data_IF_483908535449
#
_entry.id   IF_483908535449
#
_cell.length_a   1.000
_cell.length_b   1.000
_cell.length_c   1.000
_cell.angle_alpha   90.00
_cell.angle_beta   90.00
_cell.angle_gamma   90.00
#
_symmetry.space_group_name_H-M   'P 1'
#
loop_
_entity.id
_entity.type
_entity.pdbx_description
1 polymer ?
#
# COMPACT_ATOMS: atom_id res chain seq x y z
N UNK A 1 43.41 12.00 19.40
CA UNK A 1 42.83 12.41 18.86
C UNK A 1 41.90 11.15 17.97
N UNK A 2 40.31 11.09 18.20
CA UNK A 2 39.82 10.36 17.77
C UNK A 2 39.23 10.09 16.04
N UNK A 3 39.94 10.09 15.55
CA UNK A 3 39.46 9.76 14.17
C UNK A 3 37.63 9.36 14.14
N UNK A 4 37.27 10.70 13.68
CA UNK A 4 35.95 10.41 13.30
C UNK A 4 34.88 9.56 12.83
N UNK A 5 33.81 8.80 13.67
CA UNK A 5 33.15 7.95 13.02
C UNK A 5 32.14 8.78 12.33
N UNK A 6 32.33 9.61 11.38
CA UNK A 6 31.32 10.10 10.46
C UNK A 6 31.39 9.85 8.74
N UNK A 7 32.35 8.53 8.37
CA UNK A 7 32.14 8.06 7.15
C UNK A 7 31.41 7.18 7.22
N UNK A 8 30.54 6.00 8.13
CA UNK A 8 30.03 5.22 7.94
C UNK A 8 28.21 5.39 7.33
N UNK A 9 28.34 6.84 8.38
CA UNK A 9 26.76 7.73 7.94
C UNK A 9 26.81 7.92 5.98
N UNK A 10 27.44 8.66 5.84
CA UNK A 10 27.70 9.40 4.09
C UNK A 10 27.82 8.04 3.42
N UNK A 11 28.07 6.85 3.66
CA UNK A 11 28.11 5.72 2.40
C UNK A 11 26.76 5.16 2.44
N UNK A 12 26.17 5.34 3.78
CA UNK A 12 24.42 4.82 3.87
C UNK A 12 23.93 5.14 2.16
N UNK A 13 23.74 6.98 2.71
CA UNK A 13 22.94 7.95 1.77
C UNK A 13 23.84 7.57 0.17
N UNK A 14 24.83 7.37 -0.17
CA UNK A 14 25.23 7.21 -1.32
C UNK A 14 24.50 5.93 -2.01
N UNK A 15 24.37 4.81 -1.45
CA UNK A 15 23.67 3.30 -1.91
C UNK A 15 22.19 4.26 -1.74
N UNK A 16 21.55 4.47 -0.88
CA UNK A 16 20.32 4.56 -1.07
C UNK A 16 19.72 5.72 -2.07
N UNK A 17 21.14 6.50 -2.55
CA UNK A 17 20.81 7.66 -3.69
C UNK A 17 20.60 6.45 -5.30
N UNK A 18 21.66 5.05 -5.29
CA UNK A 18 21.40 4.70 -6.25
C UNK A 18 19.83 4.03 -6.32
N UNK A 19 19.30 3.60 -5.19
CA UNK A 19 17.99 2.98 -5.07
C UNK A 19 16.82 4.15 -5.50
N UNK A 20 16.62 4.91 -4.34
CA UNK A 20 15.70 6.26 -4.59
C UNK A 20 15.28 6.90 -5.81
N UNK A 21 16.77 7.19 -6.90
CA UNK A 21 17.12 7.73 -7.75
C UNK A 21 15.88 6.96 -9.13
N UNK A 22 16.41 5.82 -9.22
CA UNK A 22 15.28 5.42 -10.57
C UNK A 22 13.81 4.59 -9.85
N UNK A 23 13.88 4.69 -8.88
CA UNK A 23 12.31 4.76 -7.89
C UNK A 23 11.19 6.07 -8.43
N UNK A 24 12.06 6.96 -8.08
CA UNK A 24 11.72 8.14 -7.86
C UNK A 24 11.23 8.63 -9.40
N UNK A 25 12.33 8.58 -10.55
CA UNK A 25 12.08 8.40 -12.04
C UNK A 25 11.22 7.85 -12.56
N UNK A 26 10.81 6.54 -12.03
CA UNK A 26 10.05 5.75 -12.55
C UNK A 26 8.38 6.13 -11.79
N UNK A 27 8.49 6.39 -10.92
CA UNK A 27 6.95 7.44 -10.45
C UNK A 27 6.81 8.42 -11.27
N UNK A 28 7.82 9.50 -11.27
CA UNK A 28 7.77 10.35 -11.95
C UNK A 28 7.29 10.56 -13.59
N UNK A 29 8.19 9.20 -14.03
CA UNK A 29 7.45 9.25 -15.53
C UNK A 29 5.80 8.71 -15.86
N UNK A 30 5.53 7.68 -14.37
CA UNK A 30 4.00 7.37 -14.50
C UNK A 30 2.96 8.70 -14.27
N UNK A 31 3.32 9.29 -13.51
CA UNK A 31 2.83 10.49 -13.21
C UNK A 31 2.87 11.66 -14.60
N UNK A 32 3.75 11.89 -15.19
CA UNK A 32 4.28 12.27 -16.77
C UNK A 32 3.23 11.66 -17.77
N UNK A 33 3.16 10.39 -17.71
CA UNK A 33 2.32 9.35 -18.80
C UNK A 33 1.08 9.78 -18.39
N UNK A 34 0.36 9.78 -16.80
CA UNK A 34 -0.84 10.05 -16.12
C UNK A 34 -1.73 11.14 -16.52
N UNK A 35 -0.62 12.34 -16.00
CA UNK A 35 -1.07 13.50 -16.52
C UNK A 35 -0.73 14.35 -17.75
N UNK A 36 0.34 13.96 -18.28
CA UNK A 36 0.80 14.86 -19.64
C UNK A 36 0.38 13.79 -21.12
N UNK A 37 0.55 13.00 -21.09
CA UNK A 37 0.24 11.82 -22.14
C UNK A 37 -1.15 11.08 -22.21
N UNK A 38 -1.30 10.59 -21.46
CA UNK A 38 -2.44 9.94 -21.20
C UNK A 38 -4.07 10.68 -21.67
N UNK A 39 -5.08 10.07 -22.14
CA UNK A 39 -6.45 10.44 -22.28
C UNK A 39 -6.80 10.30 -20.90
N UNK A 40 -6.83 12.07 -20.00
CA UNK A 40 -7.80 11.81 -19.04
C UNK A 40 -9.06 11.89 -18.67
N UNK A 41 -9.67 11.82 -20.07
CA UNK A 41 -11.10 11.35 -20.39
C UNK A 41 -10.99 9.49 -19.92
N UNK A 42 -10.36 8.60 -20.57
CA UNK A 42 -10.40 7.21 -20.14
C UNK A 42 -9.30 6.71 -18.55
N UNK A 43 -8.25 8.01 -18.51
CA UNK A 43 -7.99 7.71 -17.16
C UNK A 43 -8.19 7.91 -15.85
N UNK A 44 -9.08 9.19 -15.97
CA UNK A 44 -9.61 9.57 -14.67
C UNK A 44 -11.18 9.94 -14.74
N UNK A 45 -11.86 9.05 -15.93
CA UNK A 45 -12.98 8.82 -16.28
C UNK A 45 -13.79 10.02 -16.01
N UNK A 46 -13.52 11.16 -16.59
CA UNK A 46 -13.76 12.41 -17.41
C UNK A 46 -14.93 12.36 -18.01
N UNK A 47 -16.27 12.98 -17.21
CA UNK A 47 -17.36 13.01 -17.55
C UNK A 47 -18.40 11.56 -17.87
N UNK A 48 -17.70 10.60 -17.68
CA UNK A 48 -18.21 9.24 -17.57
C UNK A 48 -19.33 9.25 -16.62
N UNK A 49 -20.56 8.28 -17.01
CA UNK A 49 -21.88 8.43 -16.52
C UNK A 49 -21.24 7.31 -15.91
N UNK A 50 -21.32 7.57 -14.48
CA UNK A 50 -20.94 6.23 -13.42
C UNK A 50 -22.11 5.64 -12.74
N UNK A 51 -23.32 6.06 -13.48
CA UNK A 51 -24.80 5.86 -12.78
C UNK A 51 -25.26 6.78 -11.86
N UNK A 52 -26.61 6.62 -11.43
CA UNK A 52 -27.26 7.57 -10.63
C UNK A 52 -26.56 7.90 -8.89
N UNK A 53 -25.86 6.94 -8.78
CA UNK A 53 -25.24 7.12 -7.65
C UNK A 53 -23.86 8.57 -7.55
N UNK A 54 -23.20 7.88 -8.57
CA UNK A 54 -22.30 9.08 -8.96
C UNK A 54 -22.45 10.42 -10.06
N UNK A 55 -23.24 11.20 -9.65
CA UNK A 55 -23.68 11.69 -10.75
C UNK A 55 -22.41 12.93 -11.46
N UNK A 56 -21.93 13.37 -10.68
CA UNK A 56 -20.52 14.31 -11.13
C UNK A 56 -19.57 13.88 -11.15
N UNK A 57 -19.12 13.32 -12.51
CA UNK A 57 -17.30 12.57 -12.70
C UNK A 57 -16.32 14.28 -13.87
N UNK A 58 -17.32 15.24 -13.33
CA UNK A 58 -16.41 16.33 -13.88
C UNK A 58 -14.92 16.17 -13.17
N UNK A 59 -14.09 17.00 -13.77
CA UNK A 59 -12.63 17.18 -13.47
C UNK A 59 -12.51 17.35 -11.54
N UNK A 60 -12.90 18.05 -11.51
CA UNK A 60 -12.60 18.67 -9.60
C UNK A 60 -13.91 18.30 -9.15
N UNK A 61 -14.73 17.31 -9.53
CA UNK A 61 -15.61 16.51 -8.37
C UNK A 61 -15.32 15.81 -7.48
N UNK A 62 -15.78 15.52 -6.53
CA UNK A 62 -14.98 14.73 -4.71
C UNK A 62 -14.57 13.26 -5.74
N UNK A 63 -15.47 12.65 -6.88
CA UNK A 63 -15.22 11.65 -7.41
C UNK A 63 -13.74 11.41 -7.91
N UNK A 64 -13.21 12.52 -8.78
CA UNK A 64 -13.05 12.25 -9.76
C UNK A 64 -11.73 12.87 -9.21
N UNK A 65 -11.37 13.96 -8.44
CA UNK A 65 -10.17 14.30 -7.52
C UNK A 65 -9.79 13.35 -6.72
N UNK A 66 -10.60 12.25 -6.42
CA UNK A 66 -10.00 11.25 -5.32
C UNK A 66 -9.14 10.23 -6.30
N UNK A 67 -9.35 10.27 -7.46
CA UNK A 67 -8.45 9.69 -8.98
C UNK A 67 -7.83 10.05 -9.07
N UNK A 68 -6.97 11.15 -8.74
CA UNK A 68 -5.86 11.88 -8.70
C UNK A 68 -4.49 11.51 -7.62
N UNK A 69 -5.05 11.38 -6.21
CA UNK A 69 -4.48 11.27 -5.36
C UNK A 69 -4.27 9.63 -4.88
N UNK A 70 -4.92 8.40 -5.45
CA UNK A 70 -5.13 7.65 -5.91
C UNK A 70 -3.89 6.81 -6.56
N UNK A 71 -3.60 7.95 -7.83
CA UNK A 71 -2.82 7.21 -8.37
C UNK A 71 -1.51 7.69 -7.96
N UNK A 72 -1.08 8.04 -6.92
CA UNK A 72 0.14 8.07 -6.12
C UNK A 72 0.25 6.59 -5.45
N UNK A 73 -1.01 6.45 -4.85
CA UNK A 73 -0.72 5.23 -4.41
C UNK A 73 -1.05 3.73 -5.33
N UNK A 74 -1.89 3.72 -7.14
CA UNK A 74 -0.88 2.54 -7.67
C UNK A 74 0.17 2.87 -7.96
N UNK A 75 0.74 3.91 -8.14
CA UNK A 75 2.32 4.26 -8.56
C UNK A 75 3.10 3.66 -7.49
N UNK A 76 2.88 3.53 -6.31
CA UNK A 76 3.06 2.62 -4.64
C UNK A 76 3.11 1.42 -5.41
N UNK A 77 2.28 0.79 -5.14
CA UNK A 77 1.70 -0.46 -5.75
C UNK A 77 2.65 -1.15 -6.66
N UNK A 78 3.08 -0.63 -7.96
CA UNK A 78 3.45 -0.98 -8.83
C UNK A 78 5.41 -0.53 -8.30
N UNK A 79 5.55 0.34 -7.64
CA UNK A 79 6.90 0.26 -7.24
C UNK A 79 7.11 -0.84 -6.14
N UNK A 80 6.11 -1.06 -5.29
CA UNK A 80 7.10 -2.25 -4.50
C UNK A 80 6.33 -3.15 -4.81
N UNK A 81 6.04 -3.38 -5.86
CA UNK A 81 6.24 -5.28 -6.67
C UNK A 81 7.49 -4.84 -7.11
N UNK A 82 7.58 -4.65 -8.00
CA UNK A 82 9.45 -4.16 -9.14
C UNK A 82 10.16 -4.04 -7.96
N UNK A 83 10.25 -2.91 -7.09
CA UNK A 83 11.33 -3.16 -5.91
C UNK A 83 11.54 -4.16 -5.53
N UNK A 84 10.64 -4.67 -4.52
CA UNK A 84 10.91 -5.97 -4.02
C UNK A 84 11.40 -7.30 -4.92
N UNK A 85 10.78 -7.43 -6.21
CA UNK A 85 11.52 -8.35 -7.33
C UNK A 85 12.79 -8.33 -7.47
N UNK A 86 13.33 -6.43 -7.58
CA UNK A 86 14.87 -6.49 -8.25
C UNK A 86 15.65 -6.77 -6.89
N UNK A 87 15.34 -6.46 -5.47
CA UNK A 87 15.66 -6.44 -4.02
C UNK A 87 15.68 -7.86 -4.07
N UNK A 88 14.87 -9.03 -3.98
CA UNK A 88 15.52 -10.25 -4.42
C UNK A 88 16.35 -11.04 -5.37
N UNK A 89 16.29 -10.11 -6.45
CA UNK A 89 16.36 -11.16 -7.00
C UNK A 89 18.41 -10.50 -6.53
N UNK A 90 18.41 -9.48 -6.97
CA UNK A 90 19.62 -9.18 -6.02
C UNK A 90 20.90 -9.58 -4.77
N UNK A 91 19.71 -10.34 -3.68
CA UNK A 91 20.04 -10.87 -2.92
C UNK A 91 20.32 -12.69 -3.09
N UNK A 92 19.78 -12.82 -4.34
CA UNK A 92 20.25 -14.31 -5.25
C UNK A 92 21.35 -14.23 -5.63
N UNK A 93 21.52 -13.29 -6.44
CA UNK A 93 22.80 -12.90 -7.81
C UNK A 93 23.82 -12.43 -6.76
N UNK A 94 23.74 -11.75 -5.43
CA UNK A 94 25.26 -11.84 -5.02
C UNK A 94 24.60 -11.75 -3.15
N UNK A 95 25.78 -13.05 -3.16
CA UNK A 95 25.44 -13.52 -1.40
C UNK A 95 26.08 -11.97 -0.91
N UNK A 96 25.55 -12.26 0.13
CA UNK A 96 25.65 -10.92 1.34
C UNK A 96 25.10 -9.74 1.56
N UNK A 97 24.02 -9.48 -0.27
CA UNK A 97 23.61 -8.49 -0.55
C UNK A 97 22.64 -7.85 0.43
N UNK A 98 22.44 -6.92 0.93
CA UNK A 98 21.73 -5.87 2.00
C UNK A 98 21.25 -4.46 1.43
N UNK A 99 20.05 -4.66 1.01
CA UNK A 99 19.25 -3.25 0.84
C UNK A 99 19.67 -2.38 1.65
N UNK A 100 19.90 -0.90 1.32
CA UNK A 100 20.26 0.46 2.11
C UNK A 100 18.69 0.06 2.87
N UNK A 101 18.83 1.01 4.18
CA UNK A 101 18.01 1.00 4.84
C UNK A 101 16.54 1.92 3.78
N UNK A 102 15.65 1.40 4.30
CA UNK A 102 14.57 2.18 3.41
C UNK A 102 13.88 3.05 3.53
N UNK A 103 14.17 3.98 4.92
CA UNK A 103 14.02 5.23 5.50
C UNK A 103 14.83 6.15 4.49
N UNK A 104 16.18 5.91 4.15
CA UNK A 104 17.15 6.42 3.53
C UNK A 104 16.71 6.79 2.22
N UNK A 105 16.24 5.09 1.83
CA UNK A 105 15.25 5.54 0.03
C UNK A 105 14.73 6.62 0.20
N UNK A 106 13.77 6.56 1.17
CA UNK A 106 12.66 7.22 1.31
C UNK A 106 12.54 9.08 1.36
N UNK A 107 13.56 9.28 2.27
CA UNK A 107 14.26 10.82 1.93
C UNK A 107 14.83 11.31 0.82
N UNK A 108 15.64 10.30 0.59
CA UNK A 108 16.84 10.64 -1.07
C UNK A 108 15.44 10.70 -2.33
N UNK A 109 13.91 10.11 -1.84
CA UNK A 109 13.02 10.51 -3.29
C UNK A 109 12.10 11.34 -2.51
N UNK A 110 12.28 12.28 -1.60
CA UNK A 110 11.52 13.31 -1.27
C UNK A 110 11.25 14.57 -2.07
N UNK A 111 12.64 15.02 -1.98
CA UNK A 111 13.02 15.95 -2.83
C UNK A 111 12.35 16.23 -4.35
N UNK A 112 12.87 14.97 -5.18
CA UNK A 112 12.60 14.97 -6.77
C UNK A 112 10.45 14.52 -6.70
N UNK A 113 9.98 14.07 -5.62
CA UNK A 113 8.73 13.90 -5.94
C UNK A 113 7.79 15.10 -4.90
N UNK A 114 8.29 15.82 -4.43
CA UNK A 114 7.85 17.04 -4.12
C UNK A 114 8.19 18.07 -5.44
N UNK A 115 9.01 18.27 -5.79
CA UNK A 115 9.49 19.05 -6.88
C UNK A 115 8.66 18.69 -8.24
N UNK A 116 8.91 17.45 -8.26
CA UNK A 116 8.48 16.82 -9.83
C UNK A 116 6.95 16.69 -10.02
N UNK A 117 6.30 16.14 -9.04
CA UNK A 117 4.76 15.85 -9.30
C UNK A 117 3.88 16.91 -9.17
N UNK A 118 4.03 17.69 -8.16
CA UNK A 118 3.26 19.33 -8.46
C UNK A 118 3.57 20.17 -10.08
N UNK A 119 5.26 19.87 -10.31
CA UNK A 119 5.53 20.25 -11.67
C UNK A 119 4.53 19.94 -12.72
N UNK A 120 4.47 18.64 -13.05
CA UNK A 120 4.11 17.76 -13.60
C UNK A 120 2.10 17.60 -13.89
N UNK A 121 1.47 18.06 -12.30
CA UNK A 121 -0.06 18.01 -12.46
C UNK A 121 -0.07 19.57 -12.57
N UNK A 122 0.48 20.06 -12.29
CA UNK A 122 0.11 21.94 -12.11
C UNK A 122 0.08 22.57 -13.58
N UNK A 123 0.97 21.67 -14.40
CA UNK A 123 1.77 22.38 -16.29
C UNK A 123 1.17 21.87 -17.06
N UNK A 124 1.41 20.41 -17.41
CA UNK A 124 0.77 19.46 -17.98
C UNK A 124 -0.47 19.12 -18.62
N UNK A 125 -0.89 19.26 -19.55
CA UNK A 125 -2.32 18.64 -20.08
C UNK A 125 -3.68 19.78 -19.56
N UNK A 126 -4.51 19.66 -20.55
CA UNK A 126 -5.78 20.39 -19.72
C UNK A 126 -7.19 19.35 -19.29
N UNK A 127 -7.58 19.45 -17.68
CA UNK A 127 -7.31 21.30 -17.01
C UNK A 127 -5.74 20.27 -15.97
N UNK A 128 -5.05 21.49 -15.86
CA UNK A 128 -3.91 20.97 -14.61
C UNK A 128 -5.05 21.23 -13.76
N UNK A 129 -4.36 20.56 -12.78
CA UNK A 129 -4.44 20.53 -11.38
C UNK A 129 -4.08 21.99 -10.43
N UNK A 130 -5.56 22.70 -9.65
CA UNK A 130 -4.93 23.35 -8.45
C UNK A 130 -4.10 23.11 -7.55
N UNK A 131 -2.98 23.96 -7.04
CA UNK A 131 -2.20 23.81 -6.20
C UNK A 131 -3.08 22.75 -4.49
N UNK A 132 -3.91 22.56 -4.40
CA UNK A 132 -4.77 22.16 -3.08
C UNK A 132 -4.76 20.22 -3.91
N UNK A 133 -5.06 20.21 -4.81
CA UNK A 133 -5.44 18.93 -5.71
C UNK A 133 -3.61 18.46 -5.58
N UNK A 134 -2.84 18.88 -6.47
CA UNK A 134 -1.66 18.63 -6.50
C UNK A 134 -0.70 18.25 -4.91
N UNK A 135 -1.39 19.10 -4.16
CA UNK A 135 -0.73 18.88 -2.81
C UNK A 135 -1.75 17.55 -2.39
N UNK A 136 -2.32 16.97 -2.40
CA UNK A 136 -2.86 16.22 -1.45
C UNK A 136 -2.22 14.64 -2.47
N UNK A 137 -2.05 14.86 -3.90
CA UNK A 137 -1.44 13.74 -5.05
C UNK A 137 -0.05 13.57 -4.27
N UNK A 138 0.86 14.33 -3.83
CA UNK A 138 2.14 14.79 -3.73
C UNK A 138 1.69 14.31 -2.28
N UNK A 139 1.28 14.62 -1.42
CA UNK A 139 1.48 13.98 -0.11
C UNK A 139 0.85 12.29 -0.22
N UNK A 140 -0.22 11.59 -0.98
CA UNK A 140 -0.43 10.59 -1.31
C UNK A 140 0.71 9.60 -2.01
N UNK A 141 1.35 10.32 -3.30
CA UNK A 141 2.65 9.60 -3.31
C UNK A 141 3.76 9.40 -2.22
N UNK A 142 3.97 10.54 -1.73
CA UNK A 142 5.39 10.01 -0.54
C UNK A 142 4.80 9.26 0.06
N UNK A 143 3.61 8.61 0.82
CA UNK A 143 3.62 7.89 2.24
C UNK A 143 3.11 6.63 1.39
N UNK A 144 2.39 6.62 0.49
CA UNK A 144 2.63 5.46 -0.55
C UNK A 144 3.90 4.95 -0.89
N UNK A 145 4.86 5.82 -1.53
CA UNK A 145 6.89 5.11 -1.20
C UNK A 145 6.98 4.86 -0.28
N UNK A 146 7.08 5.63 0.84
CA UNK A 146 7.54 4.91 2.08
C UNK A 146 6.87 3.70 2.30
N UNK A 147 5.61 3.28 2.28
CA UNK A 147 4.88 2.28 2.41
C UNK A 147 5.86 0.83 1.80
N UNK A 148 6.09 1.35 -0.02
CA UNK A 148 6.26 0.77 -1.02
C UNK A 148 8.08 -0.01 -1.05
N UNK A 149 8.71 1.00 -0.16
CA UNK A 149 9.76 0.60 -0.25
C UNK A 149 10.58 -0.56 0.96
N UNK A 150 9.42 -0.54 2.18
CA UNK A 150 9.65 -1.60 3.45
C UNK A 150 9.73 -2.57 2.69
N UNK A 151 8.89 -3.54 2.29
CA UNK A 151 8.77 -5.03 1.98
C UNK A 151 9.77 -5.27 1.22
N UNK A 152 10.86 -4.61 0.28
CA UNK A 152 11.81 -4.71 -0.14
C UNK A 152 13.06 -5.34 0.75
N UNK A 153 13.08 -5.01 1.93
CA UNK A 153 13.95 -5.70 2.87
C UNK A 153 13.58 -7.04 3.21
N UNK A 154 12.52 -7.54 3.41
CA UNK A 154 11.66 -8.73 3.37
C UNK A 154 12.39 -9.38 2.21
N UNK A 155 11.88 -9.04 0.97
CA UNK A 155 12.46 -9.90 0.14
C UNK A 155 13.34 -9.95 -0.26
N UNK A 156 15.06 -9.53 0.27
CA UNK A 156 15.92 -9.79 0.25
C UNK A 156 16.26 -11.25 1.23
N UNK A 157 14.92 -11.27 2.06
CA UNK A 157 15.45 -12.82 2.80
C UNK A 157 14.87 -13.81 2.38
N UNK A 158 14.03 -13.54 1.17
CA UNK A 158 13.19 -14.38 0.68
C UNK A 158 11.92 -14.04 -0.01
N UNK A 159 11.75 -14.84 -1.05
CA UNK A 159 9.84 -15.19 -1.28
C UNK A 159 8.65 -15.84 -0.35
N UNK A 160 9.47 -16.98 0.58
CA UNK A 160 8.53 -17.78 1.41
C UNK A 160 8.42 -16.56 2.65
N UNK A 161 9.18 -15.65 2.82
CA UNK A 161 9.08 -14.26 4.37
C UNK A 161 8.55 -13.52 3.71
N UNK A 162 8.35 -13.12 2.29
CA UNK A 162 7.17 -12.09 1.83
C UNK A 162 5.71 -12.64 1.40
N UNK A 163 5.59 -13.88 0.94
CA UNK A 163 4.21 -14.42 0.81
C UNK A 163 3.74 -14.36 2.51
N UNK A 164 4.24 -15.38 3.33
CA UNK A 164 4.03 -15.04 4.57
C UNK A 164 3.45 -13.41 5.20
N UNK A 165 4.37 -12.55 5.23
CA UNK A 165 3.84 -11.52 5.54
C UNK A 165 2.98 -10.49 4.50
N UNK A 166 2.92 -10.51 3.37
CA UNK A 166 1.52 -10.86 2.71
C UNK A 166 -0.20 -11.57 2.98
N UNK A 167 0.76 -12.33 3.28
CA UNK A 167 -0.77 -13.02 3.64
C UNK A 167 -0.97 -12.67 5.01
N UNK A 168 -0.23 -12.40 6.09
CA UNK A 168 -0.86 -11.71 7.08
C UNK A 168 -1.22 -10.23 7.01
N UNK A 169 -0.54 -9.76 6.27
CA UNK A 169 -1.21 -8.28 5.81
C UNK A 169 -2.50 -8.70 5.09
N UNK A 170 -2.42 -9.56 4.26
CA UNK A 170 -4.21 -9.60 3.51
C UNK A 170 -5.20 -9.86 4.51
N UNK A 171 -4.88 -10.92 5.72
CA UNK A 171 -6.10 -11.15 6.21
C UNK A 171 -6.19 -10.08 7.41
N UNK A 172 -5.30 -8.90 7.74
CA UNK A 172 -5.89 -7.48 8.39
C UNK A 172 -6.76 -6.57 7.85
N UNK A 173 -5.80 -6.37 6.14
CA UNK A 173 -6.10 -5.53 5.22
C UNK A 173 -7.45 -5.88 4.84
N UNK A 174 -8.08 -7.44 4.45
CA UNK A 174 -9.54 -7.77 4.61
C UNK A 174 -10.71 -7.13 6.01
N UNK A 175 -10.51 -7.02 7.19
CA UNK A 175 -11.04 -6.91 7.92
C UNK A 175 -11.09 -4.79 8.02
N UNK A 176 -9.66 -4.10 7.85
CA UNK A 176 -9.93 -3.08 7.87
C UNK A 176 -10.94 -2.76 6.29
N UNK A 177 -10.79 -3.49 5.23
CA UNK A 177 -11.70 -3.17 4.18
C UNK A 177 -13.52 -3.12 4.19
N UNK A 178 -13.46 -4.31 5.41
CA UNK A 178 -14.85 -4.39 5.64
C UNK A 178 -15.21 -3.05 6.83
N UNK A 179 -14.69 -2.45 7.30
CA UNK A 179 -15.48 -0.80 7.95
C UNK A 179 -15.54 0.18 6.06
N UNK A 180 -15.02 -0.19 5.95
CA UNK A 180 -15.39 0.99 4.35
C UNK A 180 -16.74 0.19 3.79
N UNK A 181 -16.85 -0.93 3.75
CA UNK A 181 -18.21 -1.44 3.22
C UNK A 181 -19.48 -1.55 4.48
N UNK A 182 -19.26 -1.47 5.66
CA UNK A 182 -20.02 -0.87 6.56
C UNK A 182 -20.67 0.32 6.23
N UNK A 183 -20.13 1.63 6.17
CA UNK A 183 -20.25 2.83 5.52
C UNK A 183 -21.65 2.72 4.37
N UNK A 184 -21.20 1.59 3.71
CA UNK A 184 -22.04 2.06 2.31
C UNK A 184 -22.88 0.82 2.47
N UNK A 185 -23.36 0.04 3.39
CA UNK A 185 -24.38 -1.13 3.13
C UNK A 185 -25.65 -0.58 3.35
N UNK A 186 -25.93 0.37 4.09
CA UNK A 186 -27.29 0.59 4.28
C UNK A 186 -27.96 1.47 3.30
N UNK A 187 -27.33 2.26 2.68
CA UNK A 187 -27.67 2.70 1.08
C UNK A 187 -27.46 1.80 0.29
N UNK A 188 -26.88 0.42 -0.10
CA UNK A 188 -27.30 -0.51 -0.65
C UNK A 188 -28.02 -1.34 -0.77
N UNK A 189 -28.59 -1.73 0.76
CA UNK A 189 -29.49 -2.63 1.27
C UNK A 189 -30.67 -1.74 0.83
N UNK A 190 -31.09 -0.49 1.13
CA UNK A 190 -32.37 0.78 1.41
C UNK A 190 -32.15 0.32 -1.21
N UNK A 191 -31.71 0.13 -1.74
CA UNK A 191 -31.79 -0.17 -3.00
C UNK A 191 -31.36 -1.21 -3.29
N UNK A 192 -32.20 -2.53 -2.77
CA UNK A 192 -32.20 -4.08 -2.92
C UNK A 192 -30.84 -4.52 -3.06
N UNK A 193 -29.71 -3.99 -2.82
CA UNK A 193 -28.54 -4.22 -3.39
C UNK A 193 -27.63 -5.20 -2.08
N UNK A 194 -27.92 -6.46 -1.93
CA UNK A 194 -27.55 -7.35 -0.87
C UNK A 194 -25.66 -8.03 -0.95
N UNK A 195 -25.17 -7.90 -1.62
CA UNK A 195 -23.53 -8.45 -2.13
C UNK A 195 -22.97 -8.04 -0.84
N UNK A 196 -22.79 -6.69 -0.41
CA UNK A 196 -22.27 -6.10 0.88
C UNK A 196 -22.17 -6.95 2.17
N UNK A 197 -23.29 -7.33 1.91
CA UNK A 197 -23.38 -8.05 3.49
C UNK A 197 -22.90 -9.76 3.40
N UNK A 198 -22.76 -10.14 2.10
CA UNK A 198 -22.23 -11.75 1.47
C UNK A 198 -20.89 -11.05 1.76
N UNK A 199 -20.32 -9.72 0.94
CA UNK A 199 -19.26 -9.61 1.32
C UNK A 199 -18.40 -9.37 2.60
N UNK A 200 -19.33 -8.86 2.90
CA UNK A 200 -18.61 -8.63 4.83
C UNK A 200 -18.33 -10.06 5.28
N UNK A 201 -19.46 -11.02 5.51
CA UNK A 201 -18.96 -12.38 6.21
C UNK A 201 -18.56 -12.88 5.49
N UNK A 202 -17.90 -13.30 3.94
CA UNK A 202 -16.57 -13.67 4.02
C UNK A 202 -15.81 -13.23 3.76
N UNK A 203 -15.71 -12.32 3.83
CA UNK A 203 -14.25 -11.03 4.04
C UNK A 203 -14.11 -11.64 5.64
N UNK A 204 -15.02 -11.58 6.61
CA UNK A 204 -14.56 -11.73 7.90
C UNK A 204 -14.40 -13.44 8.05
N UNK A 205 -14.93 -14.26 7.60
CA UNK A 205 -14.91 -15.91 7.71
C UNK A 205 -12.96 -16.36 6.76
N UNK A 206 -12.73 -15.54 6.00
CA UNK A 206 -11.57 -15.32 5.34
C UNK A 206 -10.45 -15.03 6.05
N UNK A 207 -10.64 -13.69 6.57
CA UNK A 207 -9.53 -13.13 7.45
C UNK A 207 -8.99 -13.84 8.30
N UNK A 208 -10.28 -14.24 9.41
CA UNK A 208 -10.18 -15.23 10.10
C UNK A 208 -9.42 -16.69 9.78
N UNK A 209 -9.81 -16.97 9.46
CA UNK A 209 -9.47 -18.58 8.70
C UNK A 209 -8.04 -18.36 8.28
N UNK A 210 -7.52 -17.61 7.58
CA UNK A 210 -6.12 -17.09 7.22
C UNK A 210 -4.81 -17.31 8.50
N UNK A 211 -5.49 -15.92 8.77
CA UNK A 211 -5.11 -15.36 10.71
C UNK A 211 -4.90 -16.65 11.33
N UNK A 212 -5.51 -17.57 11.64
CA UNK A 212 -5.36 -19.01 12.33
C UNK A 212 -4.59 -19.53 11.55
N UNK A 213 -5.08 -19.99 10.04
CA UNK A 213 -4.14 -20.91 9.54
C UNK A 213 -2.74 -20.60 9.56
N UNK A 214 -2.19 -19.39 9.82
CA UNK A 214 -0.70 -18.49 9.88
C UNK A 214 -0.38 -18.62 10.81
N UNK A 215 -0.74 -18.25 12.17
CA UNK A 215 -0.70 -18.45 13.80
C UNK A 215 -0.60 -20.29 13.94
N UNK A 216 -0.85 -21.05 13.61
CA UNK A 216 -0.70 -22.63 13.34
C UNK A 216 0.33 -22.53 12.84
N UNK A 217 0.78 -22.28 10.91
CA UNK A 217 2.05 -22.37 10.88
C UNK A 217 3.47 -22.05 11.30
N UNK A 218 3.52 -20.56 12.11
CA UNK A 218 4.34 -19.93 12.38
C UNK A 218 4.61 -20.51 14.06
N UNK A 219 3.65 -21.11 14.63
CA UNK A 219 3.47 -22.54 15.83
C UNK A 219 3.95 -23.44 15.84
N UNK A 220 3.59 -24.56 14.40
CA UNK A 220 4.32 -25.86 14.00
C UNK A 220 5.82 -25.56 13.35
N UNK A 221 5.98 -24.25 12.68
CA UNK A 221 7.84 -24.74 12.66
C UNK A 221 8.37 -23.65 13.53
N UNK A 222 7.77 -22.85 14.80
CA UNK A 222 8.32 -22.22 15.95
C UNK A 222 9.78 -21.28 15.34
N UNK A 223 8.60 -20.72 14.47
CA UNK A 223 9.44 -19.61 13.90
C UNK A 223 8.67 -18.21 14.54
N UNK A 224 9.81 -16.96 14.94
CA UNK A 224 9.20 -15.68 15.82
C UNK A 224 8.50 -15.24 14.31
N UNK A 225 7.59 -15.24 14.78
CA UNK A 225 6.78 -14.19 13.71
C UNK A 225 7.03 -12.57 13.75
N UNK A 226 6.52 -12.27 12.58
CA UNK A 226 6.56 -10.43 12.21
C UNK A 226 6.13 -9.79 13.43
N UNK A 227 6.77 -8.68 14.12
CA UNK A 227 5.87 -7.93 14.97
C UNK A 227 4.50 -6.93 14.43
N UNK A 228 3.96 -6.56 15.67
CA UNK A 228 2.50 -5.86 15.40
C UNK A 228 2.40 -4.66 14.08
N UNK A 229 3.76 -3.76 14.09
CA UNK A 229 3.90 -2.89 13.47
C UNK A 229 4.12 -3.26 11.96
N UNK A 230 4.88 -4.04 11.81
CA UNK A 230 5.24 -4.96 10.53
C UNK A 230 3.93 -5.52 9.47
N UNK A 231 2.98 -6.35 10.69
CA UNK A 231 1.46 -6.71 9.87
C UNK A 231 0.96 -5.59 9.76
N UNK A 232 0.98 -4.64 10.52
CA UNK A 232 -0.25 -3.78 10.23
C UNK A 232 0.60 -2.81 9.27
N UNK A 233 1.96 -2.92 8.64
CA UNK A 233 2.36 -2.00 7.58
C UNK A 233 2.07 -3.13 6.37
N UNK A 234 2.28 -4.06 6.77
CA UNK A 234 2.00 -5.08 5.70
C UNK A 234 0.62 -4.85 4.56
N UNK A 235 -0.63 -4.97 6.30
CA UNK A 235 -1.69 -4.39 5.62
C UNK A 235 -1.81 -3.60 5.17
N UNK A 236 -1.79 -1.97 5.05
CA UNK A 236 -1.81 -0.59 4.54
C UNK A 236 -0.94 -1.07 3.29
N UNK A 237 0.45 -1.99 3.05
CA UNK A 237 1.20 -2.05 1.52
C UNK A 237 -0.36 -2.87 0.90
N UNK A 238 -0.99 -4.19 1.54
CA UNK A 238 -1.91 -5.50 0.62
C UNK A 238 -3.14 -3.96 0.41
N UNK A 239 -3.97 -3.56 1.48
CA UNK A 239 -5.14 -2.53 1.42
C UNK A 239 -5.22 -1.19 0.29
N UNK A 240 -3.67 -0.79 0.06
CA UNK A 240 -3.54 0.76 -0.08
C UNK A 240 -2.98 1.06 -1.37
N UNK A 241 -1.94 -0.40 -1.21
CA UNK A 241 -0.99 -0.27 -2.65
C UNK A 241 -0.99 -1.18 -3.63
N UNK A 242 -1.22 -2.50 -3.27
CA UNK A 242 -1.26 -3.87 -3.74
C UNK A 242 -2.91 -3.81 -4.22
N UNK A 243 -4.31 -3.67 -3.86
CA UNK A 243 -5.35 -4.02 -4.38
C UNK A 243 -5.58 -2.74 -5.21
N UNK A 244 -5.28 -1.24 -5.33
CA UNK A 244 -5.33 -0.60 -5.80
C UNK A 244 -4.80 -0.77 -7.34
N UNK A 245 -3.67 -1.30 -7.37
CA UNK A 245 -2.98 -1.60 -8.39
C UNK A 245 -3.45 -2.52 -9.31
N UNK A 246 -3.91 -3.46 -8.42
CA UNK A 246 -4.89 -4.73 -9.13
C UNK A 246 -5.65 -4.27 -9.98
N UNK A 247 -6.59 -3.26 -8.64
CA UNK A 247 -7.72 -3.16 -9.83
C UNK A 247 -7.37 -2.37 -11.17
N UNK A 248 -6.60 -1.58 -10.90
CA UNK A 248 -5.85 -0.52 -12.33
C UNK A 248 -5.43 -1.50 -13.40
N UNK A 249 -4.65 -2.54 -13.07
CA UNK A 249 -4.33 -3.37 -14.29
C UNK A 249 -5.24 -4.62 -14.64
N UNK A 250 -6.29 -5.27 -13.93
CA UNK A 250 -7.06 -6.36 -13.93
C UNK A 250 -8.21 -5.92 -13.68
N UNK A 251 -9.12 -4.97 -13.67
CA UNK A 251 -10.60 -4.67 -13.13
C UNK A 251 -11.20 -3.24 -13.75
N UNK A 252 -10.47 -2.96 -14.87
CA UNK A 252 -10.59 -1.42 -15.75
C UNK A 252 -11.63 -2.01 -17.51
N UNK A 253 -11.81 -2.96 -17.56
CA UNK A 253 -12.32 -3.11 -18.67
C UNK A 253 -11.83 -2.56 -19.55
N UNK A 254 -10.22 -2.68 -19.87
CA UNK A 254 -9.33 -2.45 -20.68
C UNK A 254 -9.04 -0.84 -20.87
N UNK A 255 -9.74 -0.03 -19.93
CA UNK A 255 -9.31 1.24 -19.97
C UNK A 255 -7.77 1.78 -19.09
N UNK A 256 -7.54 0.74 -18.30
CA UNK A 256 -6.82 1.03 -17.44
C UNK A 256 -6.81 2.07 -16.32
N UNK A 257 -8.20 2.80 -16.00
CA UNK A 257 -8.27 3.58 -15.30
C UNK A 257 -7.62 3.72 -13.93
N UNK A 258 -7.91 4.78 -13.21
CA UNK A 258 -7.12 4.86 -11.54
C UNK A 258 -8.77 4.80 -11.32
N UNK A 259 -8.42 3.79 -10.22
CA UNK A 259 -10.00 3.48 -8.93
C UNK A 259 -9.89 4.92 -8.30
N UNK A 260 -11.26 5.21 -7.55
CA UNK A 260 -11.72 6.24 -7.09
C UNK A 260 -11.69 5.76 -5.33
N UNK A 261 -11.41 6.49 -4.66
CA UNK A 261 -11.17 6.33 -3.23
C UNK A 261 -11.96 5.47 -2.16
N UNK A 262 -13.57 5.73 -2.63
CA UNK A 262 -14.44 4.69 -2.36
C UNK A 262 -14.00 3.39 -2.00
N UNK A 263 -13.59 3.12 -3.21
CA UNK A 263 -13.31 1.49 -3.60
C UNK A 263 -12.64 1.03 -2.44
N UNK A 264 -11.43 1.90 -1.24
CA UNK A 264 -10.68 1.35 -0.54
C UNK A 264 -10.71 2.22 0.77
N UNK A 265 -11.31 3.24 1.25
CA UNK A 265 -11.81 4.23 2.17
C UNK A 265 -13.06 4.61 2.45
N UNK A 266 -13.40 4.60 3.90
CA UNK A 266 -14.61 5.59 4.44
C UNK A 266 -14.31 6.82 3.68
N UNK A 267 -15.27 7.19 3.28
CA UNK A 267 -15.72 9.28 3.08
C UNK A 267 -15.43 9.56 4.24
N UNK A 268 -15.74 8.62 5.46
CA UNK A 268 -16.27 9.57 6.89
C UNK A 268 -14.62 9.03 7.54
N UNK A 269 -14.11 10.19 7.91
CA UNK A 269 -12.51 10.35 8.37
C UNK A 269 -12.54 9.33 10.01
N UNK A 270 -13.69 9.47 10.71
CA UNK A 270 -13.36 8.71 12.00
C UNK A 270 -13.78 7.33 11.55
N UNK A 271 -14.48 6.56 10.72
CA UNK A 271 -14.81 5.07 10.21
C UNK A 271 -13.37 4.92 9.61
N UNK A 272 -12.18 5.71 8.82
CA UNK A 272 -11.14 5.34 8.24
C UNK A 272 -10.03 5.19 9.48
N UNK A 273 -10.39 5.81 10.82
CA UNK A 273 -9.11 6.22 11.94
C UNK A 273 -9.46 4.76 12.48
N UNK A 274 -10.75 4.24 12.76
CA UNK A 274 -11.49 3.33 13.11
C UNK A 274 -10.63 1.79 12.82
N UNK A 275 -10.70 2.01 11.52
CA UNK A 275 -10.67 1.13 10.37
C UNK A 275 -9.13 0.37 10.96
N UNK A 276 -8.29 1.50 10.91
CA UNK A 276 -6.69 1.66 10.80
C UNK A 276 -6.47 0.80 12.84
N UNK A 277 -7.12 1.61 13.79
CA UNK A 277 -6.84 1.22 14.81
C UNK A 277 -7.27 -0.52 15.15
N UNK A 278 -8.44 -1.19 14.31
CA UNK A 278 -9.04 -2.10 14.57
C UNK A 278 -7.95 -2.63 14.12
N UNK A 279 -7.35 -2.55 12.69
CA UNK A 279 -6.36 -3.27 11.91
C UNK A 279 -4.92 -3.62 12.47
N UNK A 280 -4.65 -2.58 13.40
CA UNK A 280 -3.80 -2.66 14.66
C UNK A 280 -3.67 -3.35 15.48
N UNK A 281 -4.95 -3.22 16.25
CA UNK A 281 -5.12 -4.14 17.02
C UNK A 281 -5.06 -5.76 17.24
N UNK A 282 -5.79 -5.77 15.97
CA UNK A 282 -6.04 -7.61 15.56
C UNK A 282 -4.70 -8.08 15.02
N UNK A 283 -3.62 -7.04 14.64
CA UNK A 283 -2.01 -7.16 14.26
C UNK A 283 -1.28 -7.65 15.74
N UNK A 284 -1.88 -6.79 16.57
CA UNK A 284 -1.09 -7.07 18.35
C UNK A 284 -2.13 -8.00 18.54
N UNK A 285 -3.06 -8.43 18.96
CA UNK A 285 -3.31 -9.75 19.18
C UNK A 285 -2.95 -11.29 18.21
N UNK A 286 -2.67 -10.99 16.99
CA UNK A 286 -1.90 -12.09 16.11
C UNK A 286 -0.70 -11.96 17.45
N UNK A 287 0.58 -11.46 16.97
CA UNK A 287 1.46 -11.09 17.29
C UNK A 287 1.51 -11.38 18.96
N UNK A 288 0.71 -10.78 19.73
CA UNK A 288 0.70 -11.32 21.56
C UNK A 288 0.70 -13.18 21.01
N UNK A 289 -0.56 -13.75 20.54
CA UNK A 289 -0.98 -15.35 20.22
C UNK A 289 0.54 -15.93 19.38
N UNK A 290 0.79 -15.77 19.41
CA UNK A 290 2.06 -16.34 18.55
C UNK A 290 3.28 -16.53 19.87
N UNK A 291 3.52 -15.43 19.97
CA UNK A 291 4.43 -15.31 20.73
C UNK A 291 4.22 -16.24 22.29
N UNK A 292 2.57 -16.03 23.18
CA UNK A 292 2.68 -17.30 23.88
C UNK A 292 2.61 -18.63 23.43
N UNK A 293 2.35 -19.16 22.25
CA UNK A 293 2.14 -20.38 21.91
C UNK A 293 3.53 -20.74 21.99
N UNK A 294 4.67 -20.28 21.29
CA UNK A 294 5.99 -20.56 21.16
C UNK A 294 6.81 -20.90 22.68
N UNK A 295 6.44 -19.88 23.17
CA UNK A 295 6.87 -19.67 24.82
C UNK A 295 6.60 -21.08 25.48
N UNK A 296 5.17 -21.75 25.34
CA UNK A 296 4.66 -23.15 26.02
C UNK A 296 5.14 -23.88 25.70
N UNK A 297 5.41 -24.06 24.21
CA UNK A 297 5.92 -25.31 23.89
C UNK A 297 7.76 -25.51 24.28
N UNK A 298 8.33 -24.58 24.68
CA UNK A 298 9.22 -24.38 25.47
C UNK A 298 9.51 -25.19 26.47
N UNK A 299 8.33 -24.45 27.42
CA UNK A 299 8.79 -25.03 28.69
C UNK A 299 7.78 -26.30 28.93
N UNK A 300 7.20 -26.96 28.32
CA UNK A 300 6.94 -28.30 28.40
C UNK A 300 7.97 -29.34 27.92
N UNK A 301 9.29 -28.62 27.53
CA UNK A 301 10.02 -29.42 26.91
C UNK A 301 11.50 -29.74 27.88
N UNK A 302 11.39 -29.09 28.94
CA UNK A 302 12.23 -28.47 29.81
C UNK A 302 11.85 -29.30 31.08
N UNK A 303 10.57 -29.71 30.83
CA UNK A 303 9.92 -30.58 32.36
C UNK A 303 10.13 -32.39 31.51
#
# INVERSE_FOLDING_TARGET
MKKAETAPALQGWRHALLHALPLAAAVLLLFYYWFGVADRYRIFLYFHDMGPLVPDTSPFSPVTSSRYWMAGLVAGGGVMILYALVIWLAARLRPGYRPPAWRHVCGAMLLPLLVGIPALTMTLNDPVLPPGYAAQVTGAAIVAMALAVWPAQVAAKGLPALFLLFADGASVAAVMFLVSIVERVGGLLQRGIQWPVVAIGVGLAGAFTLSLALTLFYWRRRVAGPPAWALFAAALCVAYLFLPLVHHIGFTDGYYYITDMDNYFTRNWILQLAAWLLGFAIAAGITQLRGRLVVRTQHDRST
#
